data_IF_021980892673
#
_entry.id   IF_021980892673
#
_cell.length_a   1.000
_cell.length_b   1.000
_cell.length_c   1.000
_cell.angle_alpha   90.00
_cell.angle_beta   90.00
_cell.angle_gamma   90.00
#
_symmetry.space_group_name_H-M   'P 1'
#
loop_
_entity.id
_entity.type
_entity.pdbx_description
1 polymer ?
#
# COMPACT_ATOMS: atom_id res chain seq x y z
N UNK A 1 -14.73 5.86 19.08
CA UNK A 1 -13.49 6.24 17.51
C UNK A 1 -13.26 6.99 17.30
N UNK A 2 -13.72 8.30 17.73
CA UNK A 2 -13.03 9.41 17.74
C UNK A 2 -12.50 9.99 18.86
N UNK A 3 -11.63 9.91 19.87
CA UNK A 3 -11.21 10.58 21.45
C UNK A 3 -10.21 11.57 21.01
N UNK A 4 -9.98 12.42 21.57
CA UNK A 4 -9.82 13.81 21.51
C UNK A 4 -8.19 13.19 21.62
N UNK A 5 -7.60 12.69 22.18
CA UNK A 5 -6.22 12.15 23.07
C UNK A 5 -5.41 11.62 21.84
N UNK A 6 -6.23 10.78 20.48
CA UNK A 6 -5.64 10.78 19.12
C UNK A 6 -5.52 11.69 17.97
N UNK A 7 -6.13 13.17 18.41
CA UNK A 7 -5.50 14.31 18.00
C UNK A 7 -4.80 15.13 18.84
N UNK A 8 -4.62 14.63 20.09
CA UNK A 8 -3.02 15.29 20.80
C UNK A 8 -1.94 15.00 20.33
N UNK A 9 -1.12 14.21 19.80
CA UNK A 9 -0.04 14.15 19.06
C UNK A 9 0.88 15.54 18.45
N UNK A 10 0.57 16.78 18.86
CA UNK A 10 1.44 17.42 18.35
C UNK A 10 2.73 17.62 17.69
N UNK A 11 3.70 16.74 18.44
CA UNK A 11 5.07 16.25 17.76
C UNK A 11 4.68 15.72 16.81
N UNK A 12 4.24 14.46 16.69
CA UNK A 12 3.45 13.52 15.52
C UNK A 12 3.35 14.60 14.01
N UNK A 13 2.15 15.42 14.82
CA UNK A 13 1.57 16.52 13.29
C UNK A 13 2.98 17.36 13.20
N UNK A 14 3.64 17.84 13.93
CA UNK A 14 4.76 18.58 13.72
C UNK A 14 5.78 17.86 12.84
N UNK A 15 6.01 16.90 13.05
CA UNK A 15 7.15 15.84 12.21
C UNK A 15 6.60 15.77 11.00
N UNK A 16 5.06 15.51 10.47
CA UNK A 16 4.50 15.56 9.29
C UNK A 16 4.15 16.42 8.70
N UNK A 17 4.03 17.76 9.09
CA UNK A 17 4.22 19.09 8.20
C UNK A 17 5.73 19.26 8.13
N UNK A 18 6.48 19.03 9.08
CA UNK A 18 7.80 19.37 8.34
C UNK A 18 8.21 18.50 7.55
N UNK A 19 7.86 16.94 6.97
CA UNK A 19 8.30 16.50 6.16
C UNK A 19 7.31 17.01 4.96
N UNK A 20 5.94 16.95 5.22
CA UNK A 20 5.05 17.82 4.01
C UNK A 20 5.90 19.24 3.19
N UNK A 21 6.05 19.87 4.39
CA UNK A 21 7.27 21.39 4.26
C UNK A 21 8.33 21.31 2.95
N UNK A 22 9.03 20.11 3.47
CA UNK A 22 10.44 19.25 2.76
C UNK A 22 10.27 18.94 1.11
N UNK A 23 9.11 17.77 1.73
CA UNK A 23 8.82 17.24 -0.06
C UNK A 23 8.31 18.38 -0.47
N UNK A 24 7.12 19.04 -0.31
CA UNK A 24 6.38 20.08 -0.91
C UNK A 24 7.95 21.21 -1.99
N UNK A 25 8.47 21.74 -0.59
CA UNK A 25 9.36 22.52 -1.43
C UNK A 25 10.15 22.12 -2.75
N UNK A 26 10.68 20.92 -2.28
CA UNK A 26 11.36 19.98 -3.07
C UNK A 26 10.82 19.62 -4.57
N UNK A 27 9.34 19.31 -4.55
CA UNK A 27 8.57 19.15 -5.14
C UNK A 27 8.38 20.91 -6.16
N UNK A 28 8.04 21.79 -5.68
CA UNK A 28 7.83 22.65 -6.13
C UNK A 28 9.12 23.72 -7.13
N UNK A 29 10.14 23.26 -5.97
CA UNK A 29 11.56 23.68 -6.99
C UNK A 29 11.92 22.75 -8.05
N UNK A 30 11.59 21.99 -8.24
CA UNK A 30 11.48 20.82 -9.22
C UNK A 30 10.86 21.04 -10.39
N UNK A 31 9.83 21.24 -10.37
CA UNK A 31 8.56 22.07 -10.86
C UNK A 31 9.11 22.98 -11.94
N UNK A 32 9.50 24.02 -10.60
CA UNK A 32 10.05 25.22 -11.49
C UNK A 32 11.23 25.25 -12.79
N UNK A 33 12.78 24.02 -12.15
CA UNK A 33 13.58 23.77 -12.49
C UNK A 33 13.18 22.71 -13.86
N UNK A 34 12.38 22.32 -13.78
CA UNK A 34 11.95 21.18 -15.36
C UNK A 34 10.11 21.43 -15.80
N UNK A 35 10.45 23.03 -15.79
CA UNK A 35 8.75 23.19 -16.16
C UNK A 35 8.57 23.11 -17.46
N UNK A 36 9.42 22.82 -18.83
CA UNK A 36 9.44 22.37 -19.56
C UNK A 36 8.68 20.78 -19.78
N UNK A 37 8.85 19.99 -18.93
CA UNK A 37 9.28 18.08 -18.94
C UNK A 37 8.20 18.38 -17.89
N UNK A 38 6.91 18.20 -18.03
CA UNK A 38 5.62 18.06 -17.18
C UNK A 38 5.12 16.29 -16.67
N UNK A 39 6.03 15.73 -17.66
CA UNK A 39 6.22 14.49 -17.16
C UNK A 39 7.34 14.10 -16.51
N UNK A 40 8.08 14.45 -16.22
CA UNK A 40 9.18 14.14 -15.26
C UNK A 40 8.84 14.85 -14.00
N UNK A 41 8.27 15.81 -13.99
CA UNK A 41 7.77 16.71 -12.68
C UNK A 41 6.64 16.03 -11.87
N UNK A 42 5.56 15.03 -12.75
CA UNK A 42 4.59 14.41 -12.76
C UNK A 42 5.07 13.52 -11.70
N UNK A 43 6.06 12.79 -12.32
CA UNK A 43 5.94 11.37 -11.97
C UNK A 43 7.04 11.16 -10.60
N UNK A 44 7.65 12.55 -10.44
CA UNK A 44 8.28 13.22 -8.98
C UNK A 44 7.23 13.34 -8.43
N UNK A 45 6.64 13.81 -8.53
CA UNK A 45 5.81 14.93 -7.31
C UNK A 45 4.83 13.37 -7.03
N UNK A 46 4.13 12.50 -8.11
CA UNK A 46 4.03 11.04 -7.92
C UNK A 46 4.53 10.20 -6.74
N UNK A 47 6.36 9.88 -6.73
CA UNK A 47 6.72 9.39 -6.42
C UNK A 47 7.06 9.94 -4.85
N UNK A 48 7.11 11.27 -4.82
CA UNK A 48 7.45 11.80 -3.29
C UNK A 48 5.90 11.76 -2.43
N UNK A 49 5.23 12.00 -2.82
CA UNK A 49 4.15 12.10 -2.12
C UNK A 49 3.35 10.37 -2.00
N UNK A 50 3.44 9.78 -3.03
CA UNK A 50 3.23 8.04 -2.61
C UNK A 50 3.82 7.43 -1.61
N UNK A 51 5.07 7.48 -2.26
CA UNK A 51 6.27 7.04 -1.09
C UNK A 51 5.92 7.31 0.58
N UNK A 52 5.71 8.64 0.90
CA UNK A 52 5.34 9.29 2.20
C UNK A 52 3.97 7.69 2.34
N UNK A 53 2.84 7.95 1.45
CA UNK A 53 1.51 6.88 1.73
C UNK A 53 1.67 5.76 1.45
N UNK A 54 3.17 5.08 1.09
CA UNK A 54 3.53 3.47 1.15
C UNK A 54 3.14 3.17 2.41
N UNK A 55 4.68 3.84 3.34
CA UNK A 55 5.08 3.50 4.34
C UNK A 55 4.47 4.11 5.47
N UNK A 56 3.68 5.37 5.76
CA UNK A 56 2.97 6.63 6.79
C UNK A 56 1.41 6.12 6.94
N UNK A 57 0.72 5.87 5.48
CA UNK A 57 -0.84 5.05 6.02
C UNK A 57 -0.09 4.07 6.75
N UNK A 58 -1.41 3.69 7.64
CA UNK A 58 -1.93 2.83 8.76
C UNK A 58 -2.22 1.55 7.54
N UNK A 59 -1.59 0.38 8.18
CA UNK A 59 -1.85 -0.53 7.67
C UNK A 59 -3.64 -1.09 7.80
N UNK A 60 -4.08 -1.59 6.53
CA UNK A 60 -5.39 -1.43 6.73
C UNK A 60 -6.48 -0.72 7.11
N UNK A 61 -6.31 0.23 7.31
CA UNK A 61 -7.15 1.46 8.00
C UNK A 61 -8.16 2.20 6.79
N UNK A 62 -7.93 1.98 5.64
CA UNK A 62 -9.09 2.15 5.00
C UNK A 62 -10.15 1.57 4.51
N UNK A 63 -11.53 1.37 4.30
CA UNK A 63 -12.48 0.73 4.56
C UNK A 63 -12.58 -0.87 3.89
N UNK A 64 -11.71 -0.41 2.70
CA UNK A 64 -12.11 -1.72 1.38
C UNK A 64 -10.50 -2.17 1.15
N UNK A 65 -9.17 -1.62 2.20
CA UNK A 65 -7.96 -2.55 1.72
C UNK A 65 -8.18 -3.48 2.20
N UNK A 66 -8.25 -4.18 3.39
CA UNK A 66 -8.10 -5.55 3.59
C UNK A 66 -8.68 -6.69 3.07
N UNK A 67 -9.80 -5.97 1.77
CA UNK A 67 -10.45 -6.85 0.67
C UNK A 67 -9.68 -6.95 -0.37
N UNK A 68 -8.97 -5.75 -0.97
CA UNK A 68 -8.16 -5.76 -1.91
C UNK A 68 -6.59 -6.02 -1.84
N UNK A 69 -6.29 -6.42 -0.41
CA UNK A 69 -5.24 -7.00 -0.36
C UNK A 69 -5.40 -8.71 -0.22
N UNK A 70 -6.21 -8.87 0.18
CA UNK A 70 -6.40 -9.86 0.49
C UNK A 70 -7.29 -10.45 -1.18
N UNK A 71 -7.42 -10.04 -1.73
CA UNK A 71 -7.48 -10.23 -3.31
C UNK A 71 -5.84 -10.40 -4.58
N UNK A 72 -5.16 -9.38 -4.02
CA UNK A 72 -3.66 -9.63 -4.33
C UNK A 72 -2.88 -10.49 -4.08
N UNK A 73 -3.03 -10.87 -2.65
CA UNK A 73 -2.27 -12.25 -1.71
C UNK A 73 -2.82 -13.16 -2.73
N UNK A 74 -4.56 -13.54 -2.36
CA UNK A 74 -4.59 -14.88 -3.44
C UNK A 74 -4.12 -15.09 -4.72
N UNK A 75 -4.01 -14.14 -5.53
CA UNK A 75 -3.37 -14.16 -6.61
C UNK A 75 -2.10 -14.60 -6.99
N UNK A 76 -1.15 -14.43 -5.41
CA UNK A 76 0.11 -15.35 -5.34
C UNK A 76 0.16 -16.55 -5.24
N UNK A 77 -1.40 -17.27 -5.10
CA UNK A 77 -1.27 -18.53 -4.39
C UNK A 77 -2.14 -18.96 -5.76
N UNK A 78 -2.41 -18.31 -6.92
CA UNK A 78 -2.58 -18.74 -8.41
C UNK A 78 -4.12 -18.81 -8.36
N UNK A 79 -4.95 -18.47 -7.51
CA UNK A 79 -6.21 -18.05 -7.75
C UNK A 79 -6.66 -17.25 -8.01
N UNK A 80 -6.81 -16.97 -9.59
CA UNK A 80 -7.38 -16.01 -10.65
C UNK A 80 -8.79 -15.95 -10.41
N UNK A 81 -9.35 -16.62 -9.90
CA UNK A 81 -11.14 -16.16 -9.53
C UNK A 81 -11.73 -16.48 -8.47
N UNK A 82 -11.65 -15.97 -7.34
CA UNK A 82 -12.19 -16.08 -6.27
C UNK A 82 -12.99 -17.41 -6.21
N UNK A 83 -12.74 -18.29 -5.47
CA UNK A 83 -13.56 -19.63 -4.96
C UNK A 83 -14.88 -19.08 -3.78
N UNK A 84 -15.65 -19.00 -3.52
CA UNK A 84 -16.51 -19.06 -2.28
C UNK A 84 -16.53 -20.52 -1.59
N UNK A 85 -16.24 -20.74 -0.79
CA UNK A 85 -16.10 -21.91 0.14
C UNK A 85 -17.30 -22.00 1.09
N UNK A 86 -17.60 -22.46 1.56
CA UNK A 86 -18.99 -23.01 2.84
C UNK A 86 -18.60 -21.94 4.13
N UNK A 87 -17.42 -22.02 3.93
CA UNK A 87 -16.79 -21.55 5.39
C UNK A 87 -16.13 -19.76 5.02
N UNK A 88 -15.94 -19.53 3.74
CA UNK A 88 -15.26 -18.17 2.94
C UNK A 88 -14.68 -18.30 1.57
N UNK A 89 -13.63 -17.26 1.93
CA UNK A 89 -12.65 -17.27 0.74
C UNK A 89 -11.36 -17.86 1.31
N UNK A 90 -10.10 -18.65 0.97
CA UNK A 90 -9.48 -19.28 0.98
C UNK A 90 -8.10 -17.86 1.29
N UNK A 91 -7.29 -17.89 2.67
CA UNK A 91 -6.56 -16.91 2.50
C UNK A 91 -5.44 -17.53 3.52
N UNK A 92 -4.05 -17.16 3.31
CA UNK A 92 -3.17 -16.80 4.24
C UNK A 92 -3.08 -16.19 5.49
N UNK A 93 -2.72 -16.74 6.90
CA UNK A 93 -3.26 -16.47 7.93
C UNK A 93 -2.56 -15.10 8.09
N UNK A 94 -1.23 -14.54 7.92
CA UNK A 94 -0.51 -13.63 8.01
C UNK A 94 -1.41 -12.43 7.34
N UNK A 95 -2.69 -12.58 6.61
CA UNK A 95 -3.67 -11.75 6.49
C UNK A 95 -4.44 -11.39 7.73
N UNK A 96 -4.49 -11.85 8.68
CA UNK A 96 -5.28 -11.88 9.72
C UNK A 96 -4.75 -10.75 10.70
N UNK A 97 -3.16 -11.69 10.82
CA UNK A 97 -1.64 -10.54 11.90
C UNK A 97 -2.07 -9.55 11.17
N UNK A 98 -1.78 -9.01 9.87
CA UNK A 98 -2.13 -7.54 9.39
C UNK A 98 -3.62 -6.68 9.50
N UNK A 99 -4.31 -7.23 9.46
CA UNK A 99 -5.97 -7.00 9.56
C UNK A 99 -6.08 -7.02 10.93
N UNK A 100 -5.40 -7.51 12.28
CA UNK A 100 -6.08 -6.88 13.60
C UNK A 100 -4.85 -5.39 13.90
N UNK A 101 -4.39 -4.57 12.67
CA UNK A 101 -3.42 -3.66 12.73
C UNK A 101 -4.54 -2.36 12.60
N UNK A 102 -5.85 -3.22 11.72
CA UNK A 102 -6.84 -2.39 11.39
C UNK A 102 -7.78 -1.36 12.50
N UNK A 103 -7.44 -1.61 13.64
CA UNK A 103 -7.41 -1.18 15.08
C UNK A 103 -6.94 1.07 15.25
N UNK A 104 -6.79 1.53 14.09
CA UNK A 104 -6.09 2.70 14.01
C UNK A 104 -4.76 2.40 14.94
N UNK A 105 -3.89 1.81 15.17
CA UNK A 105 -2.62 1.42 15.55
C UNK A 105 -1.07 1.41 14.37
N UNK A 106 -0.46 2.20 14.59
CA UNK A 106 0.45 3.13 13.61
C UNK A 106 1.06 2.06 13.77
N UNK A 107 2.73 2.01 12.74
CA UNK A 107 3.75 1.25 12.44
C UNK A 107 4.54 1.34 13.44
N UNK A 108 4.03 2.26 14.41
CA UNK A 108 5.26 2.24 15.52
C UNK A 108 4.57 1.96 16.61
N UNK A 109 3.32 1.35 17.03
CA UNK A 109 2.65 0.69 18.16
C UNK A 109 2.78 -0.52 17.77
N UNK A 110 2.60 -0.98 16.27
CA UNK A 110 2.29 -2.72 16.44
C UNK A 110 3.50 -3.10 15.44
N UNK A 111 3.78 -4.50 16.02
CA UNK A 111 5.06 -5.28 16.16
C UNK A 111 4.55 -5.88 14.51
N UNK A 112 4.70 -5.32 13.68
CA UNK A 112 4.66 -6.39 12.35
C UNK A 112 6.14 -6.89 12.05
N UNK A 113 7.08 -7.54 12.89
CA UNK A 113 8.30 -8.55 12.66
C UNK A 113 7.87 -9.84 12.58
N UNK A 114 6.72 -10.09 12.84
CA UNK A 114 6.49 -11.85 12.58
C UNK A 114 6.84 -11.78 11.26
N UNK A 115 7.26 -13.53 10.94
CA UNK A 115 7.53 -13.71 10.06
C UNK A 115 6.34 -14.09 9.01
N UNK A 116 6.50 -14.43 7.74
CA UNK A 116 5.26 -14.90 6.92
C UNK A 116 4.93 -16.35 7.40
N UNK A 117 3.59 -16.46 7.59
CA UNK A 117 3.25 -18.04 8.51
C UNK A 117 2.57 -18.31 6.71
N UNK A 118 2.86 -19.89 6.34
CA UNK A 118 2.06 -20.63 5.65
C UNK A 118 0.98 -21.23 6.40
N UNK A 119 0.02 -21.38 7.34
CA UNK A 119 -0.82 -21.35 7.93
C UNK A 119 -2.13 -20.31 6.67
N UNK A 120 -3.64 -21.37 7.35
CA UNK A 120 -4.69 -20.97 6.27
C UNK A 120 -5.64 -20.71 6.98
N UNK A 121 -6.34 -19.92 6.96
CA UNK A 121 -7.90 -19.38 7.52
C UNK A 121 -8.72 -18.77 6.31
N UNK A 122 -9.67 -18.51 6.90
CA UNK A 122 -11.22 -18.12 5.96
C UNK A 122 -11.74 -16.60 6.19
N UNK A 123 -11.51 -15.85 5.01
CA UNK A 123 -12.05 -14.84 4.90
C UNK A 123 -13.40 -14.54 4.33
N UNK A 124 -14.47 -13.71 5.16
CA UNK A 124 -16.01 -13.70 4.31
C UNK A 124 -16.06 -13.18 3.20
N UNK A 125 -15.31 -12.66 2.62
CA UNK A 125 -15.56 -11.29 1.57
C UNK A 125 -14.09 -11.18 0.79
N UNK A 126 -14.64 -11.34 -0.38
CA UNK A 126 -13.63 -11.30 -1.89
C UNK A 126 -14.26 -10.07 -2.99
N UNK A 127 -13.29 -9.45 -3.85
CA UNK A 127 -13.63 -8.52 -4.98
C UNK A 127 -13.66 -9.25 -6.17
N UNK A 128 -14.87 -9.57 -7.27
CA UNK A 128 -14.69 -9.96 -7.76
C UNK A 128 -14.12 -9.49 -9.34
N UNK A 129 -13.56 -8.10 -8.86
CA UNK A 129 -12.89 -7.55 -10.06
C UNK A 129 -11.84 -8.31 -10.36
N UNK A 130 -11.09 -8.16 -11.71
CA UNK A 130 -10.16 -8.99 -12.08
C UNK A 130 -9.02 -9.33 -12.21
N UNK A 131 -8.32 -10.14 -12.08
CA UNK A 131 -7.12 -10.40 -11.36
C UNK A 131 -6.02 -9.66 -12.09
N UNK A 132 -5.97 -8.91 -13.11
CA UNK A 132 -5.06 -8.08 -13.57
C UNK A 132 -5.24 -6.76 -13.18
N UNK A 133 -5.75 -6.64 -12.49
CA UNK A 133 -6.02 -5.60 -11.46
C UNK A 133 -4.82 -5.23 -10.50
N UNK A 134 -4.60 -6.46 -9.67
CA UNK A 134 -3.99 -6.22 -8.92
C UNK A 134 -2.50 -7.20 -9.12
N UNK A 135 -2.18 -7.30 -10.51
CA UNK A 135 -0.88 -8.02 -10.85
C UNK A 135 0.49 -7.27 -10.08
N UNK A 136 0.25 -5.82 -10.36
CA UNK A 136 1.29 -5.27 -9.79
C UNK A 136 1.71 -5.29 -7.94
N UNK A 137 0.37 -5.28 -7.30
CA UNK A 137 0.49 -5.43 -5.75
C UNK A 137 0.63 -7.12 -5.77
N UNK A 138 0.66 -8.17 -6.67
CA UNK A 138 0.75 -9.44 -6.13
C UNK A 138 1.91 -9.42 -6.31
N UNK A 139 2.74 -9.11 -7.63
CA UNK A 139 4.38 -8.96 -7.74
C UNK A 139 5.07 -8.61 -6.39
N UNK A 140 4.50 -7.58 -5.94
CA UNK A 140 5.37 -6.96 -4.72
C UNK A 140 5.45 -7.65 -3.51
N UNK A 141 3.95 -8.39 -3.10
CA UNK A 141 3.43 -9.61 -2.36
C UNK A 141 4.53 -11.31 -2.50
N UNK A 142 4.57 -11.31 -3.60
CA UNK A 142 5.52 -12.17 -4.00
C UNK A 142 6.93 -12.16 -4.17
N UNK A 143 7.38 -10.92 -3.98
CA UNK A 143 8.77 -10.45 -3.54
C UNK A 143 9.36 -10.63 -2.54
N UNK A 144 7.88 -10.17 -1.67
CA UNK A 144 8.02 -10.10 0.23
C UNK A 144 8.09 -11.77 0.75
N UNK A 145 7.34 -12.59 -0.05
CA UNK A 145 7.46 -13.99 0.55
C UNK A 145 8.64 -14.77 -0.17
N UNK A 146 8.78 -14.35 -1.30
CA UNK A 146 10.31 -14.88 -1.90
C UNK A 146 11.80 -14.95 -1.39
N UNK A 147 11.23 -13.84 0.02
CA UNK A 147 12.71 -13.15 0.36
C UNK A 147 12.49 -13.67 2.05
N UNK A 148 11.75 -13.94 2.45
CA UNK A 148 10.98 -14.15 3.63
C UNK A 148 11.37 -12.97 4.44
N UNK A 149 10.61 -11.93 4.01
CA UNK A 149 10.43 -10.91 4.71
C UNK A 149 9.05 -10.95 5.28
N UNK A 150 9.22 -9.72 6.65
CA UNK A 150 8.31 -10.07 7.94
C UNK A 150 6.81 -9.23 7.33
N UNK A 151 5.57 -9.86 7.79
CA UNK A 151 4.38 -9.71 7.36
C UNK A 151 4.20 -8.25 6.97
N UNK A 152 4.53 -7.13 7.65
CA UNK A 152 4.17 -5.70 6.73
C UNK A 152 5.05 -5.28 5.69
N UNK A 153 6.14 -6.20 5.23
CA UNK A 153 6.61 -5.70 3.72
C UNK A 153 5.58 -6.09 2.64
N UNK A 154 5.15 -7.09 2.65
CA UNK A 154 3.86 -8.08 1.94
C UNK A 154 2.99 -6.60 1.38
N UNK A 155 2.64 -5.53 2.77
CA UNK A 155 1.96 -4.27 2.13
C UNK A 155 2.69 -3.68 1.37
N UNK A 156 4.12 -3.40 1.90
CA UNK A 156 5.04 -2.31 2.20
C UNK A 156 5.54 -2.45 0.04
N UNK A 157 5.83 -3.74 -0.08
CA UNK A 157 5.72 -3.98 -1.75
C UNK A 157 5.07 -3.89 -2.27
N UNK A 158 3.47 -4.26 -1.76
CA UNK A 158 2.37 -4.56 -2.80
C UNK A 158 1.77 -2.54 -3.14
N UNK A 159 2.06 -1.87 -2.06
CA UNK A 159 1.94 -0.42 -2.35
C UNK A 159 2.86 0.13 -3.08
N UNK A 160 4.18 0.05 -2.82
CA UNK A 160 4.87 0.06 -3.83
C UNK A 160 4.96 -0.57 -5.03
N UNK A 161 5.11 -1.53 -5.31
CA UNK A 161 4.51 -1.74 -6.89
C UNK A 161 3.60 -1.07 -7.37
N UNK A 162 2.47 -1.28 -6.76
CA UNK A 162 1.67 -0.06 -7.46
C UNK A 162 1.31 1.31 -7.55
N UNK A 163 2.11 1.46 -6.92
CA UNK A 163 3.02 3.35 -6.99
C UNK A 163 3.74 3.46 -8.37
N UNK A 164 4.86 2.67 -8.52
CA UNK A 164 5.69 2.33 -9.28
C UNK A 164 4.81 2.08 -10.55
N UNK A 165 4.28 1.16 -10.45
CA UNK A 165 3.34 0.85 -12.11
C UNK A 165 2.66 2.02 -12.34
N UNK A 166 1.63 2.66 -11.28
CA UNK A 166 1.03 3.92 -11.30
C UNK A 166 1.57 4.91 -11.79
N UNK A 167 2.86 5.16 -11.44
CA UNK A 167 3.64 7.11 -11.80
C UNK A 167 4.40 6.42 -13.20
N UNK A 168 4.46 5.22 -14.09
CA UNK A 168 4.92 4.89 -14.66
C UNK A 168 3.90 5.05 -15.89
N UNK A 169 3.03 4.79 -16.07
CA UNK A 169 1.66 4.86 -16.37
C UNK A 169 1.08 6.88 -16.67
N UNK A 170 1.46 7.11 -15.83
CA UNK A 170 0.95 8.86 -15.86
C UNK A 170 2.50 9.61 -16.14
N UNK A 171 3.85 8.88 -16.26
CA UNK A 171 4.48 9.36 -16.97
C UNK A 171 4.50 9.51 -18.70
N UNK A 172 4.18 8.10 -19.01
CA UNK A 172 4.58 7.87 -20.12
C UNK A 172 2.79 8.81 -20.70
N UNK A 173 1.56 8.82 -20.03
CA UNK A 173 0.15 9.28 -20.31
C UNK A 173 0.95 11.02 -20.61
N UNK A 174 1.63 11.41 -19.89
CA UNK A 174 1.78 12.74 -20.00
C UNK A 174 2.95 13.27 -21.35
N UNK A 175 3.44 12.02 -21.60
CA UNK A 175 4.88 12.40 -22.17
C UNK A 175 4.05 12.20 -23.87
N UNK A 176 3.15 11.54 -24.09
CA UNK A 176 2.76 11.42 -25.14
C UNK A 176 1.12 12.31 -25.63
N UNK A 177 0.86 13.06 -24.22
CA UNK A 177 0.31 13.72 -24.62
C UNK A 177 0.26 14.87 -25.35
N UNK A 178 -1.08 15.48 -26.16
CA UNK A 178 -0.34 16.92 -27.40
C UNK A 178 -0.14 17.71 -26.74
#
# INVERSE_FOLDING_TARGET
MFCRDNFIYFKGELIGLAILLVFGSFGILYGIRHKKEPHKVAFVIILLFGLLMVFFAPPMSFPDEAIHFARAESITEGVLYPVKTPNGYYIQDYFFEMNQAKSGTTILEYNFSKPISDSWGYWPASTNTPFYSYLSSALGILIAKCLDLSVIWTLWLGRLANLLLYGCFVYFAIKKAP
#
